data_IF_877188130129
#
_entry.id   IF_877188130129
#
_cell.length_a   1.000
_cell.length_b   1.000
_cell.length_c   1.000
_cell.angle_alpha   90.00
_cell.angle_beta   90.00
_cell.angle_gamma   90.00
#
_symmetry.space_group_name_H-M   'P 1'
#
loop_
_entity.id
_entity.type
_entity.pdbx_description
1 polymer ?
#
# COMPACT_ATOMS: atom_id res chain seq x y z
N UNK A 1 -32.70 -20.38 -0.15
CA UNK A 1 -31.80 -20.90 1.31
C UNK A 1 -30.66 -20.23 0.87
N UNK A 2 -30.14 -18.91 1.24
CA UNK A 2 -28.64 -18.21 1.52
C UNK A 2 -28.13 -18.94 2.53
N UNK A 3 -27.31 -19.91 2.09
CA UNK A 3 -26.48 -20.31 2.55
C UNK A 3 -25.19 -18.86 3.12
N UNK A 4 -24.72 -19.48 5.05
CA UNK A 4 -23.90 -18.26 5.31
C UNK A 4 -22.35 -18.32 4.83
N UNK A 5 -22.13 -16.92 4.26
CA UNK A 5 -20.64 -17.16 3.49
C UNK A 5 -19.77 -17.83 4.34
N UNK A 6 -19.38 -18.96 4.03
CA UNK A 6 -18.26 -19.22 4.50
C UNK A 6 -16.54 -18.60 4.26
N UNK A 7 -16.06 -18.82 4.99
CA UNK A 7 -14.88 -17.07 4.62
C UNK A 7 -13.45 -18.74 4.35
N UNK A 8 -12.54 -18.19 3.40
CA UNK A 8 -11.31 -18.95 3.64
C UNK A 8 -10.34 -18.21 3.24
N UNK A 9 -9.31 -18.79 3.84
CA UNK A 9 -7.64 -18.14 3.37
C UNK A 9 -7.28 -18.54 1.86
N UNK A 10 -6.94 -17.48 1.18
CA UNK A 10 -6.54 -17.49 -0.36
C UNK A 10 -4.86 -18.43 -0.50
N UNK A 11 -4.85 -18.43 0.97
CA UNK A 11 -3.51 -19.25 0.85
C UNK A 11 -3.66 -20.62 1.40
N UNK A 12 -4.60 -20.79 2.38
CA UNK A 12 -4.89 -22.01 3.24
C UNK A 12 -6.43 -22.41 2.88
N UNK A 13 -6.33 -23.06 2.10
CA UNK A 13 -7.61 -23.21 1.74
C UNK A 13 -8.19 -24.28 2.63
N UNK A 14 -7.65 -24.90 3.35
CA UNK A 14 -8.06 -26.08 4.33
C UNK A 14 -8.72 -25.21 5.32
N UNK A 15 -8.71 -23.94 5.20
CA UNK A 15 -9.42 -22.48 6.74
C UNK A 15 -10.26 -22.57 5.69
N UNK A 16 -11.64 -22.72 7.01
CA UNK A 16 -13.34 -22.26 6.26
C UNK A 16 -13.73 -21.81 8.40
N UNK A 17 -14.13 -20.70 7.92
CA UNK A 17 -14.59 -19.86 8.90
C UNK A 17 -16.07 -19.49 8.23
N UNK A 18 -17.00 -19.39 9.59
CA UNK A 18 -18.00 -18.72 9.19
C UNK A 18 -18.20 -17.41 9.77
N UNK A 19 -17.00 -16.64 10.22
CA UNK A 19 -16.80 -15.30 10.51
C UNK A 19 -15.84 -14.97 9.82
N UNK A 20 -15.96 -13.49 9.20
CA UNK A 20 -14.70 -12.43 8.74
C UNK A 20 -13.67 -12.52 9.64
N UNK A 21 -12.29 -12.77 9.52
CA UNK A 21 -11.17 -12.59 10.47
C UNK A 21 -9.96 -12.99 9.87
N UNK A 22 -8.58 -13.12 10.43
CA UNK A 22 -7.73 -13.32 10.33
C UNK A 22 -7.47 -14.79 10.00
N UNK A 23 -6.33 -14.97 9.72
CA UNK A 23 -5.99 -16.47 8.87
C UNK A 23 -4.91 -16.80 9.74
N UNK A 24 -5.24 -17.70 10.77
CA UNK A 24 -4.37 -18.00 11.89
C UNK A 24 -2.64 -18.42 11.79
N UNK A 25 -2.51 -18.80 10.92
CA UNK A 25 -1.31 -19.51 9.92
C UNK A 25 -0.40 -18.50 9.40
N UNK A 26 -0.83 -17.51 8.37
CA UNK A 26 -0.62 -16.58 7.81
C UNK A 26 -0.63 -15.15 7.98
N UNK A 27 -1.93 -14.67 8.87
CA UNK A 27 -2.46 -13.51 9.57
C UNK A 27 -2.62 -12.52 8.18
N UNK A 28 -3.54 -13.05 6.70
CA UNK A 28 -4.22 -12.57 6.09
C UNK A 28 -5.73 -12.49 6.14
N UNK A 29 -6.55 -11.44 5.46
CA UNK A 29 -7.91 -11.90 6.00
C UNK A 29 -8.42 -12.76 5.08
N UNK A 30 -9.69 -13.52 5.92
CA UNK A 30 -10.37 -14.16 5.20
C UNK A 30 -11.50 -13.90 4.18
N UNK A 31 -11.36 -14.18 3.03
CA UNK A 31 -12.30 -14.09 1.90
C UNK A 31 -13.49 -14.70 1.50
N UNK A 32 -14.70 -14.34 2.10
CA UNK A 32 -16.22 -14.92 1.32
C UNK A 32 -16.16 -15.96 0.25
N UNK A 33 -16.11 -17.34 0.04
CA UNK A 33 -16.66 -18.21 -0.73
C UNK A 33 -17.70 -18.02 -1.35
N UNK A 34 -17.94 -17.22 -2.78
CA UNK A 34 -19.09 -16.62 -2.94
C UNK A 34 -19.11 -15.41 -3.84
N UNK A 35 -19.97 -15.04 -4.82
CA UNK A 35 -19.87 -13.62 -5.28
C UNK A 35 -20.95 -12.42 -4.27
N UNK A 36 -20.12 -11.75 -4.13
CA UNK A 36 -20.63 -10.68 -2.99
C UNK A 36 -21.88 -9.63 -4.05
N UNK A 37 -22.87 -9.64 -3.17
CA UNK A 37 -24.03 -9.38 -3.75
C UNK A 37 -24.22 -7.46 -3.57
N UNK A 38 -23.35 -6.75 -3.59
CA UNK A 38 -23.27 -5.43 -3.19
C UNK A 38 -22.90 -4.20 -4.51
N UNK A 39 -23.63 -3.77 -5.10
CA UNK A 39 -23.07 -2.56 -5.55
C UNK A 39 -22.33 -1.48 -5.76
N UNK A 40 -21.90 -1.38 -4.45
CA UNK A 40 -21.32 -0.43 -3.85
C UNK A 40 -19.67 -1.03 -3.86
N UNK A 41 -18.75 -0.15 -4.32
CA UNK A 41 -17.56 -0.28 -4.31
C UNK A 41 -16.73 -0.97 -2.96
N UNK A 42 -16.14 -1.95 -1.98
CA UNK A 42 -15.62 -2.33 -1.17
C UNK A 42 -15.02 -0.81 -0.28
N UNK A 43 -15.00 -0.81 0.81
CA UNK A 43 -14.39 0.01 1.35
C UNK A 43 -12.94 0.03 1.19
N UNK A 44 -12.81 -0.79 1.32
CA UNK A 44 -11.05 -1.40 1.32
C UNK A 44 -10.33 -1.09 0.17
N UNK A 45 -11.15 -0.96 -1.18
CA UNK A 45 -10.67 -0.58 -2.59
C UNK A 45 -10.68 1.28 -1.95
N UNK A 46 -11.94 1.49 -1.68
CA UNK A 46 -11.59 2.99 -1.40
C UNK A 46 -10.28 3.59 -1.12
N UNK A 47 -10.32 3.00 -0.06
CA UNK A 47 -9.10 3.55 0.70
C UNK A 47 -7.59 2.93 0.13
N UNK A 48 -7.51 1.86 -0.38
CA UNK A 48 -6.21 1.45 -1.19
C UNK A 48 -6.11 2.28 -2.46
N UNK A 49 -7.56 2.62 -2.70
CA UNK A 49 -7.00 3.87 -3.92
C UNK A 49 -6.25 5.34 -3.53
N UNK A 50 -7.11 5.64 -2.35
CA UNK A 50 -6.99 7.13 -2.10
C UNK A 50 -4.81 7.18 -1.42
N UNK A 51 -4.70 5.74 -0.93
CA UNK A 51 -3.27 5.95 -0.17
C UNK A 51 -2.34 5.70 -1.45
N UNK A 52 -2.97 4.87 -2.61
CA UNK A 52 -2.66 4.86 -4.07
C UNK A 52 -2.35 6.40 -5.00
N UNK A 53 -3.16 6.73 -4.65
CA UNK A 53 -3.17 8.06 -5.27
C UNK A 53 -1.88 9.46 -4.77
N UNK A 54 -2.13 9.43 -3.71
CA UNK A 54 -1.76 10.29 -2.84
C UNK A 54 -0.21 9.83 -2.67
N UNK A 55 0.43 8.63 -2.40
CA UNK A 55 1.73 8.31 -2.79
C UNK A 55 2.15 8.26 -4.10
N UNK A 56 1.54 8.08 -5.16
CA UNK A 56 1.87 8.40 -6.26
C UNK A 56 2.10 9.93 -6.76
N UNK A 57 1.04 10.83 -6.08
CA UNK A 57 1.63 12.18 -6.37
C UNK A 57 2.64 12.76 -5.50
N UNK A 58 3.08 12.09 -4.55
CA UNK A 58 4.35 13.01 -3.78
C UNK A 58 5.57 11.51 -4.58
N UNK A 59 5.46 10.53 -5.56
CA UNK A 59 6.65 9.88 -5.79
C UNK A 59 7.09 10.60 -7.08
N UNK A 60 6.18 11.13 -8.13
CA UNK A 60 6.29 11.50 -9.16
C UNK A 60 7.43 13.52 -8.79
N UNK A 61 6.91 14.33 -8.16
CA UNK A 61 8.46 14.80 -7.94
C UNK A 61 9.39 14.05 -7.38
N UNK A 62 9.16 12.85 -6.33
CA UNK A 62 10.73 12.74 -6.09
C UNK A 62 11.49 11.88 -6.99
N UNK A 63 10.47 11.05 -7.94
CA UNK A 63 11.25 10.38 -9.16
C UNK A 63 11.87 11.40 -10.38
N UNK A 64 10.90 12.52 -10.05
CA UNK A 64 11.97 13.46 -11.38
C UNK A 64 13.31 14.46 -10.36
N UNK A 65 12.81 14.23 -9.41
CA UNK A 65 14.42 15.39 -8.57
C UNK A 65 15.22 14.68 -8.55
N UNK A 66 15.21 13.14 -8.41
CA UNK A 66 16.69 12.22 -8.13
C UNK A 66 17.11 11.94 -9.42
N UNK A 67 16.02 11.58 -10.39
CA UNK A 67 16.69 11.33 -12.05
C UNK A 67 16.60 12.19 -13.29
N UNK A 68 15.87 13.52 -12.97
CA UNK A 68 15.93 14.34 -13.58
C UNK A 68 17.18 15.70 -13.76
N UNK A 69 18.03 15.29 -12.60
CA UNK A 69 19.40 15.94 -12.34
C UNK A 69 20.15 15.35 -13.62
N UNK A 70 20.05 13.51 -14.40
CA UNK A 70 20.55 13.52 -15.08
C UNK A 70 20.49 14.16 -16.34
N UNK A 71 18.57 14.29 -16.23
CA UNK A 71 18.53 15.18 -18.66
C UNK A 71 18.31 16.93 -17.91
N UNK A 72 19.05 17.28 -17.23
CA UNK A 72 19.39 18.92 -16.96
C UNK A 72 20.26 19.36 -16.05
N UNK A 73 21.35 18.61 -17.07
CA UNK A 73 22.76 19.38 -16.43
C UNK A 73 22.56 21.42 -16.27
N UNK A 74 21.63 21.84 -16.46
CA UNK A 74 21.37 23.00 -15.95
C UNK A 74 20.98 23.22 -14.32
N UNK A 75 20.82 22.00 -13.99
CA UNK A 75 19.82 22.05 -12.37
C UNK A 75 20.84 22.04 -11.33
N UNK A 76 21.85 21.07 -11.99
CA UNK A 76 22.76 20.43 -11.15
C UNK A 76 23.83 21.66 -10.81
N UNK A 77 23.45 22.74 -11.37
CA UNK A 77 25.08 23.75 -11.23
C UNK A 77 24.85 24.60 -9.87
N UNK A 78 23.68 24.27 -9.43
CA UNK A 78 23.65 24.96 -7.80
C UNK A 78 24.18 24.19 -6.78
N UNK A 79 25.21 24.53 -6.23
CA UNK A 79 25.59 24.25 -5.09
C UNK A 79 24.79 23.82 -3.89
N UNK A 80 23.56 24.90 -3.92
CA UNK A 80 22.42 25.13 -3.37
C UNK A 80 21.54 23.49 -2.91
N UNK A 81 21.26 23.45 -4.20
CA UNK A 81 20.08 21.77 -4.27
C UNK A 81 21.28 20.24 -3.73
N UNK A 82 22.24 20.34 -3.73
CA UNK A 82 22.93 19.02 -3.31
C UNK A 82 23.21 19.37 -1.80
N UNK A 83 23.36 20.40 -1.25
CA UNK A 83 23.45 20.08 0.05
C UNK A 83 21.92 19.73 0.61
N UNK A 84 20.47 20.72 -0.13
CA UNK A 84 19.10 20.38 0.67
C UNK A 84 18.07 19.27 -0.06
N UNK A 85 18.80 18.35 -0.70
CA UNK A 85 18.09 17.58 -1.74
C UNK A 85 18.14 16.18 -1.22
N UNK A 86 18.85 15.96 -0.33
CA UNK A 86 19.10 14.52 0.35
C UNK A 86 17.84 14.86 2.02
N UNK A 87 18.21 16.25 1.74
CA UNK A 87 16.78 16.96 3.08
C UNK A 87 14.92 16.74 2.33
N UNK A 88 15.32 17.04 1.46
CA UNK A 88 13.69 17.36 0.84
C UNK A 88 13.35 15.87 0.28
N UNK A 89 14.45 15.06 -0.33
CA UNK A 89 14.01 13.55 -0.60
C UNK A 89 13.88 12.90 1.01
N UNK A 90 14.10 12.89 1.63
CA UNK A 90 13.67 12.26 3.08
C UNK A 90 12.73 12.97 3.38
N UNK A 91 12.02 13.58 3.64
CA UNK A 91 11.19 14.68 3.72
C UNK A 91 9.99 13.70 2.58
N UNK A 92 10.26 13.76 1.49
CA UNK A 92 8.94 13.31 0.65
C UNK A 92 9.03 11.84 1.02
N UNK A 93 10.60 11.05 0.95
CA UNK A 93 10.00 9.79 1.16
C UNK A 93 9.34 9.49 2.64
N UNK A 94 9.62 10.02 3.74
CA UNK A 94 8.91 9.75 4.50
C UNK A 94 7.04 9.48 4.98
N UNK A 95 6.75 10.06 4.43
CA UNK A 95 5.56 10.06 4.32
C UNK A 95 5.08 8.83 3.22
N UNK A 96 5.43 9.40 2.20
CA UNK A 96 5.34 7.59 1.30
C UNK A 96 5.22 6.43 1.60
N UNK A 97 6.85 6.15 2.57
CA UNK A 97 7.01 4.85 3.18
C UNK A 97 6.42 4.52 4.09
N UNK A 98 6.02 5.54 5.19
CA UNK A 98 5.42 5.31 6.55
C UNK A 98 4.32 5.33 6.60
N UNK A 99 3.25 6.37 5.24
CA UNK A 99 2.12 6.22 5.72
C UNK A 99 1.22 5.19 4.29
N UNK A 100 1.67 5.31 3.65
CA UNK A 100 1.28 4.19 2.81
C UNK A 100 1.83 2.87 2.88
N UNK A 101 3.15 2.51 3.10
CA UNK A 101 3.72 1.21 3.69
C UNK A 101 3.55 0.57 5.02
N UNK A 102 2.56 1.48 5.45
CA UNK A 102 2.07 1.27 7.04
C UNK A 102 1.25 -0.60 7.06
N UNK A 103 0.44 -0.40 5.95
CA UNK A 103 -0.16 -1.70 6.24
C UNK A 103 0.33 -2.97 5.85
N UNK A 104 1.81 -3.13 5.28
CA UNK A 104 2.52 -4.14 4.47
C UNK A 104 3.40 -4.29 5.98
N UNK A 105 3.70 -3.77 7.02
CA UNK A 105 4.24 -3.75 8.09
C UNK A 105 3.55 -4.05 8.75
N UNK A 106 2.17 -4.06 9.27
CA UNK A 106 1.60 -4.54 10.18
C UNK A 106 1.56 -6.27 9.55
N UNK A 107 1.28 -6.35 8.28
CA UNK A 107 1.25 -7.84 7.60
C UNK A 107 2.14 -8.44 7.97
N UNK A 108 3.48 -8.07 7.05
CA UNK A 108 4.58 -8.47 7.71
C UNK A 108 5.28 -9.02 9.31
N UNK A 109 4.86 -7.83 10.29
CA UNK A 109 5.28 -8.32 11.54
C UNK A 109 4.07 -9.50 11.95
N UNK A 110 3.08 -9.67 11.67
CA UNK A 110 1.95 -10.87 11.85
C UNK A 110 2.32 -12.23 11.27
N UNK A 111 3.23 -12.13 9.85
CA UNK A 111 3.71 -13.24 9.36
C UNK A 111 5.24 -13.99 9.97
N UNK A 112 5.96 -13.49 10.68
CA UNK A 112 7.15 -13.54 11.74
C UNK A 112 6.89 -14.22 13.27
#
# INVERSE_FOLDING_TARGET
MSKPPIYTCPMHLEIQEEKPGDCPICGMPLEPIGIPLEDAPPQELVQMSLRFWISLNFSIPLLFLEMGGHFTDLIAQSAFLSRYAGWISFALATPVVLWAGASFFKKGYASF
#
